data_IF_487117853979
#
_entry.id   IF_487117853979
#
_cell.length_a   1.000
_cell.length_b   1.000
_cell.length_c   1.000
_cell.angle_alpha   90.00
_cell.angle_beta   90.00
_cell.angle_gamma   90.00
#
_symmetry.space_group_name_H-M   'P 1'
#
loop_
_entity.id
_entity.type
_entity.pdbx_description
1 polymer ?
#
# COMPACT_ATOMS: atom_id res chain seq x y z
N UNK A 1 -28.56 16.99 -15.44
CA UNK A 1 -28.57 17.24 -14.12
C UNK A 1 -28.98 15.88 -13.71
N UNK A 2 -28.54 15.12 -13.01
CA UNK A 2 -28.77 13.98 -12.33
C UNK A 2 -29.30 13.99 -10.96
N UNK A 3 -30.24 14.22 -10.84
CA UNK A 3 -31.12 14.52 -8.96
C UNK A 3 -30.33 13.01 -8.58
N UNK A 4 -29.12 12.96 -7.72
CA UNK A 4 -28.57 11.99 -6.60
C UNK A 4 -29.78 12.19 -5.84
N UNK A 5 -30.80 11.17 -5.68
CA UNK A 5 -31.55 10.99 -4.16
C UNK A 5 -30.69 10.67 -3.22
N UNK A 6 -30.72 11.55 -2.26
CA UNK A 6 -30.39 11.05 -0.81
C UNK A 6 -31.38 10.15 -0.30
N UNK A 7 -30.87 8.60 -0.03
CA UNK A 7 -31.77 8.16 0.38
C UNK A 7 -31.36 8.34 1.60
N UNK A 8 -32.82 7.95 2.53
CA UNK A 8 -32.06 8.12 3.92
C UNK A 8 -31.44 7.05 4.44
N UNK A 9 -30.46 7.60 5.57
CA UNK A 9 -29.70 6.67 6.37
C UNK A 9 -30.43 6.09 7.60
N UNK A 10 -30.15 4.51 7.30
CA UNK A 10 -30.42 3.32 7.85
C UNK A 10 -29.86 4.25 9.88
N UNK A 11 -30.69 3.66 10.54
CA UNK A 11 -30.23 3.95 12.44
C UNK A 11 -29.10 2.99 12.61
N UNK A 12 -28.95 1.79 11.76
CA UNK A 12 -27.91 1.17 12.01
C UNK A 12 -26.52 2.34 11.38
N UNK A 13 -26.45 2.77 10.01
CA UNK A 13 -25.24 3.27 9.92
C UNK A 13 -25.57 4.77 10.51
N UNK A 14 -26.24 5.58 11.09
CA UNK A 14 -26.44 6.50 11.76
C UNK A 14 -25.25 5.87 13.02
N UNK A 15 -25.56 4.77 13.95
CA UNK A 15 -24.85 4.74 15.09
C UNK A 15 -23.71 4.41 14.41
N UNK A 16 -23.38 3.56 13.38
CA UNK A 16 -21.98 3.70 12.82
C UNK A 16 -20.91 5.04 13.09
N UNK A 17 -21.68 5.85 11.96
CA UNK A 17 -20.97 7.00 11.64
C UNK A 17 -20.53 7.42 13.19
N UNK A 18 -21.48 7.52 14.18
CA UNK A 18 -21.84 8.43 15.14
C UNK A 18 -20.43 7.58 16.63
N UNK A 19 -20.34 6.42 16.14
CA UNK A 19 -19.05 5.63 17.06
C UNK A 19 -17.87 5.85 16.18
N UNK A 20 -17.63 5.68 14.75
CA UNK A 20 -16.12 6.37 13.98
C UNK A 20 -16.07 7.72 14.24
N UNK A 21 -17.04 8.75 14.42
CA UNK A 21 -17.04 10.30 14.87
C UNK A 21 -16.09 10.30 16.38
N UNK A 22 -16.59 9.80 16.84
CA UNK A 22 -16.52 9.78 18.09
C UNK A 22 -14.65 8.90 18.35
N UNK A 23 -14.46 8.28 18.16
CA UNK A 23 -13.12 7.41 18.14
C UNK A 23 -12.35 8.35 17.55
N UNK A 24 -12.62 8.40 15.85
CA UNK A 24 -11.08 9.22 15.26
C UNK A 24 -11.31 10.73 16.43
N UNK A 25 -12.40 11.96 16.59
CA UNK A 25 -11.80 12.60 17.55
C UNK A 25 -11.48 12.30 18.35
N UNK A 26 -11.15 11.42 19.45
CA UNK A 26 -10.45 11.03 20.91
C UNK A 26 -9.33 10.98 20.84
N UNK A 27 -8.95 10.52 19.16
CA UNK A 27 -7.55 10.21 18.80
C UNK A 27 -6.98 11.94 18.87
N UNK A 28 -7.62 12.78 17.90
CA UNK A 28 -6.94 13.90 17.70
C UNK A 28 -7.18 14.52 19.21
N UNK A 29 -7.94 14.74 20.11
CA UNK A 29 -8.40 15.49 21.45
C UNK A 29 -7.31 14.74 22.11
N UNK A 30 -6.83 13.51 21.93
CA UNK A 30 -5.24 12.90 22.94
C UNK A 30 -4.24 13.21 21.90
N UNK A 31 -3.97 13.99 21.21
CA UNK A 31 -2.58 14.77 20.31
C UNK A 31 -2.36 13.43 19.65
N UNK A 32 -3.00 12.25 19.25
CA UNK A 32 -2.17 11.64 18.39
C UNK A 32 -1.76 11.46 17.28
N UNK A 33 -3.00 12.57 16.38
CA UNK A 33 -3.17 12.96 15.14
C UNK A 33 -3.72 13.93 14.68
N UNK A 34 -3.43 15.24 13.95
CA UNK A 34 -3.75 16.70 14.03
C UNK A 34 -4.85 16.17 13.35
N UNK A 35 -4.95 15.14 12.32
CA UNK A 35 -6.51 14.93 11.26
C UNK A 35 -6.55 13.76 10.66
N UNK A 36 -7.72 13.46 10.05
CA UNK A 36 -7.71 11.94 9.55
C UNK A 36 -8.68 12.03 8.31
N UNK A 37 -8.51 11.16 7.37
CA UNK A 37 -9.42 10.66 5.97
C UNK A 37 -10.14 9.52 6.92
N UNK A 38 -11.38 9.04 6.99
CA UNK A 38 -11.98 7.78 6.98
C UNK A 38 -12.94 7.80 5.90
N UNK A 39 -12.80 6.59 5.27
CA UNK A 39 -13.57 5.98 4.50
C UNK A 39 -14.04 4.31 4.67
N UNK A 40 -15.22 4.30 4.83
CA UNK A 40 -16.21 2.94 4.80
C UNK A 40 -16.71 2.42 3.97
N UNK A 41 -16.96 1.52 3.30
CA UNK A 41 -17.16 0.91 2.48
C UNK A 41 -18.00 -0.46 2.49
N UNK A 42 -18.54 -1.09 1.46
CA UNK A 42 -18.63 -2.43 0.56
C UNK A 42 -18.70 -2.31 -0.63
N UNK A 43 -18.80 -3.33 -1.16
CA UNK A 43 -18.74 -3.74 -2.87
C UNK A 43 -19.25 -3.15 -3.81
N UNK A 44 -20.37 -2.57 -3.13
CA UNK A 44 -21.42 -1.36 -4.19
C UNK A 44 -21.27 -0.20 -3.75
N UNK A 45 -20.90 0.07 -2.69
CA UNK A 45 -21.28 1.38 -2.32
C UNK A 45 -19.86 1.80 -1.15
N UNK A 46 -19.97 3.57 -0.96
CA UNK A 46 -19.51 4.00 0.29
C UNK A 46 -20.53 4.40 1.42
N UNK A 47 -20.20 3.87 1.98
CA UNK A 47 -20.86 4.25 3.63
C UNK A 47 -20.70 5.65 4.21
N UNK A 48 -19.23 5.61 4.73
CA UNK A 48 -18.97 6.92 4.98
C UNK A 48 -17.75 7.32 4.28
N UNK A 49 -17.38 8.44 4.02
CA UNK A 49 -16.58 8.90 3.43
C UNK A 49 -16.02 10.87 4.37
N UNK A 50 -15.45 10.50 5.04
CA UNK A 50 -14.89 11.99 6.36
C UNK A 50 -13.66 12.48 6.21
N UNK A 51 -13.69 13.60 6.34
CA UNK A 51 -12.07 14.06 6.88
C UNK A 51 -12.36 15.08 8.52
N UNK A 52 -11.57 14.58 9.29
CA UNK A 52 -11.44 15.38 10.88
C UNK A 52 -10.25 15.82 10.96
N UNK A 53 -10.61 17.31 11.99
CA UNK A 53 -9.38 17.92 12.40
C UNK A 53 -9.02 18.92 11.27
N UNK A 54 -7.31 18.69 10.93
CA UNK A 54 -7.01 19.57 10.34
C UNK A 54 -5.61 18.94 9.98
N UNK A 55 -4.59 20.04 9.03
CA UNK A 55 -3.47 18.70 8.44
C UNK A 55 -2.54 18.96 9.20
N UNK A 56 -2.41 20.13 10.46
CA UNK A 56 -1.70 20.48 11.47
C UNK A 56 -2.03 20.64 12.34
N UNK A 57 -1.55 20.42 13.59
CA UNK A 57 -1.83 21.06 15.11
C UNK A 57 -2.39 22.51 14.77
N UNK A 58 -2.15 23.71 14.01
CA UNK A 58 -2.60 24.34 13.87
C UNK A 58 -4.59 24.24 13.34
N UNK A 59 -5.39 25.35 14.12
CA UNK A 59 -6.83 25.41 13.32
C UNK A 59 -6.79 25.73 12.21
N UNK A 60 -5.86 26.73 11.95
CA UNK A 60 -5.98 27.47 10.63
C UNK A 60 -5.29 26.82 9.18
N UNK A 61 -4.94 25.33 9.72
CA UNK A 61 -4.55 25.11 8.51
C UNK A 61 -5.59 23.60 7.38
N UNK A 62 -5.36 23.68 6.72
CA UNK A 62 -6.96 22.18 5.90
C UNK A 62 -7.18 21.57 6.63
N UNK A 63 -8.91 21.52 6.65
CA UNK A 63 -9.45 20.49 7.02
C UNK A 63 -9.28 19.36 5.90
N UNK A 64 -8.93 17.52 6.05
CA UNK A 64 -8.64 16.70 5.42
C UNK A 64 -9.77 16.53 4.52
N UNK A 65 -9.97 16.37 3.08
CA UNK A 65 -11.09 16.20 2.25
C UNK A 65 -10.67 14.41 2.09
N UNK A 66 -11.66 13.66 1.85
CA UNK A 66 -11.71 12.17 1.14
C UNK A 66 -11.20 12.02 -0.16
N UNK A 67 -11.98 13.34 -1.14
CA UNK A 67 -11.60 13.23 -2.55
C UNK A 67 -10.22 13.71 -2.79
N UNK A 68 -9.34 14.83 -2.07
CA UNK A 68 -8.52 15.99 -2.53
C UNK A 68 -7.38 15.88 -1.98
N UNK A 69 -7.70 15.31 -0.71
CA UNK A 69 -6.32 15.37 0.34
C UNK A 69 -5.24 14.13 -0.15
N UNK A 70 -4.02 14.35 -0.31
CA UNK A 70 -3.39 13.23 -0.64
C UNK A 70 -2.86 12.77 -0.25
N UNK A 71 -2.58 11.97 0.68
CA UNK A 71 -1.95 10.87 1.65
C UNK A 71 -0.47 10.37 0.70
N UNK A 72 0.52 10.13 1.75
CA UNK A 72 1.77 9.32 1.40
C UNK A 72 1.49 7.50 1.98
N UNK A 73 1.35 6.89 0.93
CA UNK A 73 1.03 5.77 1.89
C UNK A 73 1.91 5.07 2.23
N UNK A 74 3.06 5.53 2.27
CA UNK A 74 4.06 4.28 3.01
C UNK A 74 4.10 3.22 2.94
N UNK A 75 4.05 2.19 3.34
CA UNK A 75 3.59 0.65 3.46
C UNK A 75 2.62 -0.28 2.53
N UNK A 76 1.67 1.01 2.52
CA UNK A 76 0.52 0.67 2.13
C UNK A 76 0.61 1.02 0.31
N UNK A 77 1.19 1.04 0.16
CA UNK A 77 2.10 1.47 -1.48
C UNK A 77 2.54 0.38 -1.95
N UNK A 78 2.82 -1.23 -1.05
CA UNK A 78 3.11 -2.58 -1.51
C UNK A 78 1.56 -3.17 -1.52
N UNK A 79 0.53 -3.07 -1.09
CA UNK A 79 -0.65 -3.69 -1.60
C UNK A 79 -1.75 -3.29 -2.38
N UNK A 80 -1.51 -1.64 -2.39
CA UNK A 80 -1.91 -0.80 -3.49
C UNK A 80 -1.29 -0.95 -5.17
N UNK A 81 -0.08 -0.70 -4.91
CA UNK A 81 0.93 -0.47 -6.42
C UNK A 81 1.62 -2.15 -6.68
N UNK A 82 2.78 -3.00 -5.70
CA UNK A 82 3.51 -3.90 -6.08
C UNK A 82 2.78 -4.92 -6.27
N UNK A 83 2.19 -5.69 -5.40
CA UNK A 83 1.42 -6.68 -4.99
C UNK A 83 0.36 -6.91 -6.50
N UNK A 84 -0.83 -6.05 -6.45
CA UNK A 84 -1.63 -6.20 -7.88
C UNK A 84 -0.76 -6.18 -9.11
N UNK A 85 0.54 -5.43 -9.19
CA UNK A 85 1.42 -5.63 -10.05
C UNK A 85 1.66 -7.27 -10.40
N UNK A 86 2.30 -7.44 -9.40
CA UNK A 86 2.76 -8.84 -9.36
C UNK A 86 1.48 -9.83 -9.60
N UNK A 87 0.44 -9.89 -9.34
CA UNK A 87 -0.83 -10.31 -9.28
C UNK A 87 -1.18 -10.60 -10.97
N UNK A 88 -1.21 -9.25 -12.01
CA UNK A 88 -1.38 -9.05 -13.09
C UNK A 88 -0.18 -10.12 -13.97
N UNK A 89 0.99 -10.07 -13.62
CA UNK A 89 2.29 -10.50 -14.32
C UNK A 89 2.28 -12.24 -13.93
N UNK A 90 1.79 -12.90 -12.83
CA UNK A 90 1.30 -14.03 -12.29
C UNK A 90 0.02 -14.63 -13.41
N UNK A 91 -0.95 -13.96 -13.56
CA UNK A 91 -1.99 -13.91 -14.23
C UNK A 91 -1.29 -14.21 -15.85
N UNK A 92 -1.16 -13.12 -16.15
CA UNK A 92 -0.42 -13.60 -17.66
C UNK A 92 0.49 -14.49 -17.60
N UNK A 93 1.21 -15.45 -16.77
CA UNK A 93 1.99 -16.41 -16.66
C UNK A 93 3.34 -16.02 -17.42
N UNK A 94 3.10 -14.71 -17.30
CA UNK A 94 4.33 -14.24 -16.88
C UNK A 94 5.79 -14.15 -15.77
N UNK A 95 4.49 -14.07 -14.89
CA UNK A 95 5.69 -14.39 -13.61
C UNK A 95 5.03 -15.91 -12.39
N UNK A 96 6.09 -16.47 -12.46
CA UNK A 96 5.16 -17.58 -11.15
C UNK A 96 5.92 -17.15 -9.92
N UNK A 97 5.21 -17.79 -8.75
CA UNK A 97 5.90 -17.76 -7.74
C UNK A 97 7.05 -18.41 -7.36
N UNK A 98 7.39 -19.56 -7.82
CA UNK A 98 8.53 -20.38 -8.22
C UNK A 98 9.70 -19.66 -8.61
N UNK A 99 9.66 -19.02 -9.53
CA UNK A 99 10.87 -18.71 -10.54
C UNK A 99 11.38 -17.76 -9.25
N UNK A 100 12.90 -18.04 -9.67
CA UNK A 100 13.96 -17.76 -8.94
C UNK A 100 14.18 -16.26 -9.10
N UNK A 101 14.63 -15.56 -8.00
CA UNK A 101 14.53 -13.94 -8.08
C UNK A 101 15.97 -13.68 -9.33
N UNK A 102 16.91 -15.10 -8.87
CA UNK A 102 18.18 -14.43 -10.41
C UNK A 102 17.90 -14.51 -12.07
N UNK A 103 16.32 -15.19 -11.84
CA UNK A 103 16.11 -15.31 -13.27
C UNK A 103 15.77 -13.38 -14.12
N UNK A 104 15.54 -13.21 -12.83
CA UNK A 104 15.12 -11.73 -13.10
C UNK A 104 15.93 -10.60 -12.97
N UNK A 105 16.86 -10.44 -12.37
CA UNK A 105 17.88 -10.15 -11.41
C UNK A 105 19.13 -10.96 -11.10
N UNK A 106 19.97 -11.30 -12.46
CA UNK A 106 20.88 -11.65 -12.28
C UNK A 106 22.07 -11.42 -11.51
N UNK A 107 21.90 -9.78 -11.10
CA UNK A 107 22.99 -9.24 -10.27
C UNK A 107 22.44 -9.57 -8.65
N UNK A 108 21.38 -10.46 -8.53
CA UNK A 108 21.20 -10.75 -7.07
C UNK A 108 22.02 -11.97 -6.49
N UNK A 109 23.38 -11.99 -6.51
CA UNK A 109 24.30 -12.78 -6.44
C UNK A 109 24.88 -13.20 -4.79
N UNK A 110 25.11 -14.00 -4.45
CA UNK A 110 25.63 -14.81 -3.15
C UNK A 110 25.31 -15.83 -2.47
N UNK A 111 25.36 -16.30 -1.01
CA UNK A 111 25.06 -17.46 -0.68
C UNK A 111 23.87 -17.65 -0.21
N UNK A 112 23.25 -18.89 -1.30
CA UNK A 112 21.72 -19.08 -0.80
C UNK A 112 20.75 -18.34 -1.43
N UNK A 113 21.12 -17.27 -2.23
CA UNK A 113 20.13 -16.05 -3.38
C UNK A 113 19.74 -17.16 -4.34
N UNK A 114 19.95 -17.99 -4.75
CA UNK A 114 20.17 -19.35 -5.98
C UNK A 114 18.53 -19.58 -5.41
N UNK A 115 18.36 -19.97 -3.95
CA UNK A 115 17.29 -20.27 -3.47
C UNK A 115 16.17 -19.23 -3.26
N UNK A 116 16.36 -18.13 -3.47
CA UNK A 116 15.13 -17.48 -2.85
C UNK A 116 14.09 -17.20 -4.51
N UNK A 117 12.94 -17.60 -3.99
CA UNK A 117 12.04 -17.17 -5.56
C UNK A 117 11.20 -16.16 -4.86
N UNK A 118 10.41 -16.02 -5.99
CA UNK A 118 9.10 -14.46 -5.79
C UNK A 118 8.47 -14.52 -5.03
N UNK A 119 7.75 -16.62 -4.48
CA UNK A 119 6.97 -16.48 -3.45
C UNK A 119 7.89 -15.88 -2.32
N UNK A 120 9.31 -16.44 -1.85
CA UNK A 120 9.59 -16.06 -0.69
C UNK A 120 10.27 -14.19 -0.59
N UNK A 121 9.72 -13.73 -1.79
CA UNK A 121 9.82 -12.09 -1.87
C UNK A 121 8.42 -11.26 -1.39
N UNK A 122 6.76 -12.03 -1.43
CA UNK A 122 5.99 -11.95 -1.12
C UNK A 122 5.29 -12.58 -0.07
N UNK A 123 6.09 -13.52 0.57
CA UNK A 123 5.66 -13.95 1.87
C UNK A 123 6.54 -13.58 3.01
N UNK A 124 7.49 -13.34 2.65
CA UNK A 124 8.40 -12.38 3.34
C UNK A 124 9.59 -13.24 4.18
N UNK A 125 9.78 -14.21 3.37
CA UNK A 125 10.80 -15.79 4.08
C UNK A 125 11.85 -15.29 3.00
N UNK A 126 12.22 -14.51 2.41
CA UNK A 126 13.64 -14.39 1.56
C UNK A 126 14.86 -14.47 2.29
N UNK A 127 14.94 -13.93 3.34
CA UNK A 127 16.08 -14.37 4.16
C UNK A 127 16.41 -12.95 4.03
N UNK A 128 16.07 -12.22 3.86
CA UNK A 128 16.57 -10.79 4.01
C UNK A 128 16.31 -10.03 5.19
N UNK A 129 16.79 -8.77 5.50
CA UNK A 129 17.39 -7.78 6.81
C UNK A 129 15.62 -7.74 6.48
N UNK A 130 14.64 -6.81 7.99
CA UNK A 130 13.76 -5.92 7.31
C UNK A 130 13.68 -4.71 6.74
N UNK A 131 14.49 -4.18 6.85
CA UNK A 131 15.40 -2.90 6.64
C UNK A 131 16.84 -2.25 6.56
N UNK A 132 17.11 -1.88 5.45
CA UNK A 132 18.89 -1.30 5.31
C UNK A 132 18.51 0.09 4.92
N UNK A 133 19.55 1.05 5.83
CA UNK A 133 19.21 2.48 5.50
C UNK A 133 20.08 3.40 4.35
N UNK A 134 19.72 2.35 3.35
CA UNK A 134 19.71 2.74 1.33
C UNK A 134 20.66 4.34 2.00
N UNK A 135 19.89 5.34 2.36
CA UNK A 135 19.80 6.81 2.15
C UNK A 135 21.07 7.37 2.49
N UNK A 136 21.32 6.89 3.82
CA UNK A 136 22.71 6.72 4.39
C UNK A 136 24.07 6.46 3.44
N UNK A 137 23.57 5.06 3.47
CA UNK A 137 24.55 4.30 3.23
C UNK A 137 25.57 4.85 1.17
N UNK A 138 24.22 5.72 0.74
CA UNK A 138 24.40 5.57 -0.47
C UNK A 138 24.67 7.15 -1.30
N UNK A 139 25.17 7.65 -2.57
CA UNK A 139 24.97 8.50 -2.58
C UNK A 139 23.86 9.01 -3.44
N UNK A 140 23.59 8.04 -4.44
CA UNK A 140 22.67 7.92 -5.37
C UNK A 140 21.52 6.39 -5.52
N UNK A 141 20.86 6.60 -6.64
CA UNK A 141 20.17 5.32 -6.61
C UNK A 141 20.68 3.99 -7.05
N UNK A 142 21.88 4.46 -7.77
CA UNK A 142 22.46 2.81 -8.80
C UNK A 142 23.19 2.39 -7.60
N UNK A 143 23.90 3.02 -6.60
CA UNK A 143 24.61 2.53 -5.36
C UNK A 143 23.79 2.23 -4.14
N UNK A 144 22.73 3.01 -4.24
CA UNK A 144 21.44 1.96 -3.32
C UNK A 144 21.01 0.61 -3.82
N UNK A 145 20.86 0.80 -5.28
CA UNK A 145 20.47 -0.55 -5.57
C UNK A 145 21.42 -1.57 -5.36
N UNK A 146 22.90 -1.35 -5.83
CA UNK A 146 23.80 -2.56 -5.26
C UNK A 146 23.76 -2.56 -3.75
N UNK A 147 23.50 -1.99 -2.91
CA UNK A 147 23.59 -2.38 -1.53
C UNK A 147 22.42 -3.15 -1.51
N UNK A 148 21.17 -3.21 -2.04
CA UNK A 148 20.18 -4.12 -2.05
C UNK A 148 20.30 -5.40 -2.54
N UNK A 149 20.80 -5.44 -3.61
CA UNK A 149 21.59 -6.60 -4.50
C UNK A 149 22.71 -7.30 -3.55
N UNK A 150 23.38 -6.75 -2.70
CA UNK A 150 24.31 -7.37 -2.18
C UNK A 150 24.29 -7.44 -1.18
N UNK A 151 23.19 -7.10 -0.54
CA UNK A 151 22.28 -7.45 1.04
C UNK A 151 22.85 -8.83 1.17
N UNK A 152 23.09 -9.85 1.93
CA UNK A 152 23.82 -11.14 2.64
C UNK A 152 22.16 -11.51 3.13
N UNK A 153 22.11 -12.40 2.88
CA UNK A 153 20.24 -13.35 4.15
C UNK A 153 21.36 -13.81 4.89
N UNK A 154 20.21 -13.66 6.31
CA UNK A 154 20.06 -13.65 7.78
C UNK A 154 20.08 -14.90 7.74
N UNK A 155 18.97 -15.27 7.29
CA UNK A 155 18.10 -16.78 7.08
C UNK A 155 18.17 -17.74 5.87
N UNK A 156 18.34 -18.76 6.06
CA UNK A 156 17.81 -19.62 4.72
C UNK A 156 16.43 -19.30 4.12
N UNK A 157 16.33 -19.26 2.88
CA UNK A 157 14.97 -18.70 2.30
C UNK A 157 14.01 -19.69 2.94
N UNK A 158 11.95 -19.40 3.07
CA UNK A 158 11.24 -20.32 3.61
C UNK A 158 11.64 -20.59 4.77
N UNK A 159 12.67 -20.44 6.04
CA UNK A 159 12.83 -20.66 7.09
C UNK A 159 11.97 -19.92 8.40
N UNK A 160 12.60 -18.81 8.01
CA UNK A 160 12.17 -17.51 8.78
C UNK A 160 11.25 -16.24 7.98
N UNK A 161 9.73 -15.79 8.99
CA UNK A 161 9.38 -14.83 8.67
C UNK A 161 9.80 -13.43 9.01
N UNK A 162 10.01 -12.47 7.93
CA UNK A 162 10.85 -11.25 8.54
C UNK A 162 10.24 -10.24 7.85
N UNK A 163 9.19 -9.36 8.02
CA UNK A 163 9.08 -8.45 6.98
C UNK A 163 10.16 -7.53 6.62
N UNK A 164 10.00 -7.40 4.84
CA UNK A 164 11.47 -6.46 4.65
C UNK A 164 10.99 -5.58 3.51
N UNK A 165 11.74 -4.67 3.64
CA UNK A 165 10.91 -3.36 2.66
C UNK A 165 12.15 -3.89 1.68
N UNK A 166 13.12 -4.85 1.76
CA UNK A 166 14.10 -5.30 0.44
C UNK A 166 13.47 -6.06 -0.08
N UNK A 167 12.23 -7.04 0.43
CA UNK A 167 11.41 -7.79 -0.55
C UNK A 167 10.68 -7.02 -1.78
N UNK A 168 10.41 -6.38 -0.97
CA UNK A 168 9.42 -5.19 -2.34
C UNK A 168 9.94 -4.23 -3.17
N UNK A 169 10.88 -3.84 -2.58
CA UNK A 169 12.21 -3.36 -3.59
C UNK A 169 12.37 -4.13 -4.48
N UNK A 170 12.70 -5.18 -4.45
CA UNK A 170 13.30 -6.50 -5.29
C UNK A 170 12.16 -7.05 -6.28
N UNK A 171 10.94 -7.45 -5.49
CA UNK A 171 9.37 -7.28 -6.74
C UNK A 171 9.28 -6.17 -7.40
N UNK A 172 9.33 -5.01 -7.35
CA UNK A 172 9.25 -3.79 -8.14
C UNK A 172 9.89 -3.94 -9.16
N UNK A 173 11.52 -4.29 -9.14
CA UNK A 173 12.63 -4.29 -9.96
C UNK A 173 11.95 -5.68 -10.67
N UNK A 174 11.35 -6.78 -10.41
CA UNK A 174 11.26 -7.73 -11.01
C UNK A 174 9.89 -7.15 -11.98
N UNK A 175 8.99 -6.63 -11.46
CA UNK A 175 8.12 -6.47 -12.19
C UNK A 175 8.22 -5.21 -13.42
N UNK A 176 9.27 -4.22 -13.03
CA UNK A 176 10.09 -3.41 -14.05
C UNK A 176 10.93 -4.14 -15.14
N UNK A 177 11.38 -5.09 -14.64
CA UNK A 177 12.07 -6.06 -16.00
C UNK A 177 10.82 -7.06 -16.71
N UNK A 178 10.37 -7.48 -16.19
CA UNK A 178 9.55 -8.30 -16.56
C UNK A 178 8.43 -7.56 -17.73
N UNK A 179 7.38 -6.70 -17.32
CA UNK A 179 7.26 -5.55 -18.05
C UNK A 179 8.19 -4.55 -19.09
N UNK A 180 9.10 -4.41 -19.23
CA UNK A 180 10.10 -3.88 -19.77
C UNK A 180 9.52 -2.14 -19.50
N UNK A 181 8.69 -2.00 -18.01
CA UNK A 181 8.17 -0.33 -17.98
C UNK A 181 8.34 -0.16 -16.37
N UNK A 182 8.78 1.45 -16.36
CA UNK A 182 8.65 1.38 -14.42
C UNK A 182 7.72 1.21 -13.76
N UNK A 183 7.95 0.76 -12.79
CA UNK A 183 6.88 0.54 -11.67
C UNK A 183 5.44 1.01 -11.50
N UNK A 184 6.21 2.73 -11.53
CA UNK A 184 4.80 4.02 -11.79
C UNK A 184 3.98 3.99 -13.50
N UNK A 185 5.15 3.49 -14.14
CA UNK A 185 3.95 3.34 -15.86
C UNK A 185 3.26 1.94 -15.48
N UNK A 186 3.51 0.64 -15.01
CA UNK A 186 2.90 -0.57 -14.60
C UNK A 186 1.40 -0.29 -14.13
N UNK A 187 1.64 0.43 -12.74
CA UNK A 187 0.49 0.73 -11.85
C UNK A 187 -0.57 1.95 -12.28
N UNK A 188 -0.22 3.14 -13.20
CA UNK A 188 -0.67 3.25 -13.77
C UNK A 188 -1.65 3.13 -14.71
N UNK A 189 -1.13 2.54 -15.82
CA UNK A 189 -2.29 2.00 -16.80
C UNK A 189 -2.82 1.01 -16.55
N UNK A 190 -2.10 -0.47 -15.80
CA UNK A 190 -3.11 -1.44 -15.88
C UNK A 190 -3.98 -1.80 -14.58
N UNK A 191 -3.55 -0.67 -13.54
CA UNK A 191 -4.79 -0.62 -12.38
C UNK A 191 -5.52 0.81 -12.23
N UNK A 192 -4.58 1.89 -11.82
CA UNK A 192 -5.23 3.25 -11.58
C UNK A 192 -5.93 3.86 -12.81
N UNK A 193 -5.24 3.66 -13.91
CA UNK A 193 -6.66 4.36 -14.82
C UNK A 193 -8.03 3.90 -14.88
N UNK A 194 -7.97 1.82 -15.05
CA UNK A 194 -9.01 1.02 -14.86
C UNK A 194 -9.55 1.18 -13.99
N UNK A 195 -9.48 1.64 -12.77
CA UNK A 195 -10.40 1.79 -11.57
C UNK A 195 -10.66 2.97 -11.26
N UNK A 196 -10.20 4.31 -12.17
CA UNK A 196 -10.67 5.45 -12.05
C UNK A 196 -9.77 6.37 -10.78
N UNK A 197 -8.63 5.58 -10.20
CA UNK A 197 -8.09 6.02 -9.66
C UNK A 197 -7.00 7.42 -10.02
N UNK A 198 -7.92 8.37 -10.33
CA UNK A 198 -6.99 9.43 -11.03
C UNK A 198 -6.25 10.56 -10.16
N UNK A 199 -6.31 9.95 -8.94
CA UNK A 199 -5.60 11.21 -7.97
C UNK A 199 -4.72 10.06 -7.00
N UNK A 200 -4.19 8.82 -7.95
CA UNK A 200 -3.40 7.88 -6.89
C UNK A 200 -2.03 8.04 -7.80
N UNK A 201 -0.96 7.95 -7.35
CA UNK A 201 -0.01 8.76 -8.15
C UNK A 201 1.56 8.72 -7.42
N UNK A 202 2.73 7.47 -7.89
CA UNK A 202 4.41 8.28 -7.44
C UNK A 202 4.74 9.51 -7.72
N UNK A 203 5.54 10.05 -7.07
CA UNK A 203 6.01 11.56 -7.46
C UNK A 203 5.06 12.44 -7.70
N UNK A 204 4.08 13.11 -6.58
CA UNK A 204 3.39 14.11 -6.49
C UNK A 204 3.80 15.55 -7.13
N UNK A 205 3.21 15.92 -8.50
CA UNK A 205 3.64 17.44 -9.13
C UNK A 205 3.83 18.67 -7.78
N UNK A 206 4.19 19.38 -7.97
CA UNK A 206 4.57 20.71 -7.02
C UNK A 206 3.23 21.57 -7.10
N UNK A 207 2.77 21.56 -8.24
CA UNK A 207 1.06 21.60 -8.15
C UNK A 207 0.02 21.47 -6.92
N UNK A 208 0.40 20.43 -6.85
CA UNK A 208 -0.45 19.60 -5.78
C UNK A 208 0.08 19.29 -4.53
N UNK A 209 1.13 19.54 -4.32
CA UNK A 209 1.54 19.57 -2.83
C UNK A 209 0.80 20.26 -1.72
N UNK A 210 0.05 21.53 -1.92
CA UNK A 210 -0.80 22.33 -1.17
C UNK A 210 -1.96 21.03 -0.43
N UNK A 211 -2.60 20.21 -1.27
CA UNK A 211 -3.35 19.00 -1.27
C UNK A 211 -2.51 17.67 -0.37
N UNK A 212 -1.58 17.38 -0.05
CA UNK A 212 -0.57 16.93 0.24
C UNK A 212 -0.77 16.78 2.05
N UNK A 213 -1.53 16.35 2.76
CA UNK A 213 -0.96 16.00 3.80
C UNK A 213 0.60 16.33 4.41
N UNK A 214 0.85 17.26 5.54
CA UNK A 214 2.60 16.56 5.65
C UNK A 214 2.52 15.13 6.46
N UNK A 215 3.50 15.25 6.67
CA UNK A 215 4.42 14.33 6.82
C UNK A 215 5.36 14.10 7.92
N UNK A 216 5.89 15.46 8.52
CA UNK A 216 7.15 16.24 9.05
C UNK A 216 7.05 17.36 8.91
N UNK A 217 8.00 17.64 9.10
CA UNK A 217 8.38 19.12 9.16
C UNK A 217 10.44 19.34 8.33
N UNK A 218 10.31 20.35 7.64
CA UNK A 218 11.46 20.80 7.71
C UNK A 218 11.86 22.35 8.08
N UNK A 219 12.92 22.39 9.44
CA UNK A 219 13.28 23.69 9.40
C UNK A 219 11.74 24.04 10.39
N UNK A 220 11.02 23.56 10.78
CA UNK A 220 9.67 24.05 11.57
C UNK A 220 8.62 24.34 10.89
N UNK A 221 8.91 23.55 8.88
CA UNK A 221 7.79 23.72 8.16
C UNK A 221 7.03 22.68 8.17
N UNK A 222 5.68 22.11 8.29
CA UNK A 222 4.97 21.04 7.74
C UNK A 222 5.29 20.68 6.25
N UNK A 223 5.65 19.58 5.90
CA UNK A 223 6.25 19.29 4.25
C UNK A 223 5.21 18.58 3.55
N UNK A 224 4.63 18.54 2.99
CA UNK A 224 4.08 17.58 1.71
C UNK A 224 4.44 17.22 0.56
N UNK A 225 3.64 16.22 0.18
CA UNK A 225 3.64 15.75 -1.63
C UNK A 225 5.23 14.99 -1.66
N UNK A 226 6.38 15.53 -1.10
CA UNK A 226 7.84 14.53 -1.05
C UNK A 226 7.13 13.20 -0.32
N UNK A 227 7.81 12.09 -0.82
CA UNK A 227 7.78 10.43 -0.58
C UNK A 227 8.74 10.68 1.72
N UNK A 228 8.08 10.35 1.89
CA UNK A 228 8.74 10.62 3.93
C UNK A 228 9.75 9.26 3.63
N UNK A 229 9.75 8.41 3.29
CA UNK A 229 10.24 7.34 3.15
C UNK A 229 11.68 7.72 2.35
N UNK A 230 12.73 8.30 3.00
CA UNK A 230 14.28 7.68 2.41
C UNK A 230 14.75 7.28 1.76
N UNK A 231 14.58 5.97 1.74
CA UNK A 231 15.09 4.88 1.15
C UNK A 231 14.59 4.98 -0.30
N UNK A 232 12.67 5.09 -0.62
CA UNK A 232 12.26 5.50 -1.60
C UNK A 232 12.48 6.50 -2.20
N UNK A 233 12.85 7.51 -1.52
CA UNK A 233 13.50 9.03 -2.04
C UNK A 233 14.79 8.73 -2.99
N UNK A 234 15.90 7.76 -1.87
CA UNK A 234 16.90 7.91 -2.57
C UNK A 234 16.78 6.71 -4.22
N UNK A 235 16.03 5.78 -3.95
CA UNK A 235 15.66 5.02 -5.18
C UNK A 235 15.13 5.98 -6.24
N UNK A 236 14.87 7.05 -5.79
CA UNK A 236 14.08 8.04 -7.12
C UNK A 236 12.48 8.48 -6.87
N UNK A 237 11.78 8.38 -5.87
CA UNK A 237 10.37 8.27 -5.21
C UNK A 237 9.63 7.20 -6.14
N UNK A 238 10.22 6.07 -6.73
CA UNK A 238 9.45 5.72 -7.06
C UNK A 238 10.04 3.65 -7.01
N UNK A 239 9.22 3.28 -5.73
CA UNK A 239 10.07 1.82 -5.52
C UNK A 239 8.70 0.53 -4.78
N UNK A 240 8.82 -0.16 -4.78
CA UNK A 240 7.72 -1.64 -4.53
C UNK A 240 7.56 -1.21 -3.33
N UNK A 241 8.22 -0.52 -2.31
CA UNK A 241 8.29 -0.83 -0.66
C UNK A 241 7.57 0.99 -0.36
N UNK A 242 7.32 1.51 -1.13
CA UNK A 242 6.97 2.94 -0.29
C UNK A 242 6.82 4.26 -1.74
N UNK A 243 6.42 5.32 -1.40
CA UNK A 243 6.19 6.20 -2.33
C UNK A 243 5.18 6.41 -3.04
N UNK A 244 4.55 5.75 -3.41
CA UNK A 244 2.61 6.28 -3.85
C UNK A 244 2.04 7.20 -2.80
N UNK A 245 0.92 7.93 -3.44
CA UNK A 245 0.51 8.76 -2.94
C UNK A 245 -0.99 8.34 -3.47
N UNK A 246 -2.39 8.71 -2.44
CA UNK A 246 -3.53 8.81 -2.26
C UNK A 246 -4.20 9.23 -2.26
N UNK A 247 -5.58 9.29 -2.51
CA UNK A 247 -6.83 10.15 -1.73
C UNK A 247 -7.57 8.88 -0.83
N UNK A 248 -8.73 9.05 0.34
CA UNK A 248 -8.95 8.04 0.69
C UNK A 248 -10.49 7.46 -0.07
N UNK A 249 -11.13 8.26 -1.07
CA UNK A 249 -11.54 7.59 -2.14
C UNK A 249 -10.90 6.87 -3.21
N UNK A 250 -10.05 7.37 -3.29
CA UNK A 250 -9.23 6.34 -4.53
C UNK A 250 -8.62 5.07 -4.12
N UNK A 251 -7.89 5.35 -2.57
CA UNK A 251 -8.02 4.06 -1.96
C UNK A 251 -9.64 3.12 -1.84
N UNK A 252 -10.93 3.43 -1.48
CA UNK A 252 -12.02 3.35 -1.24
C UNK A 252 -12.33 2.47 -2.53
N UNK A 253 -11.82 2.99 -4.00
CA UNK A 253 -12.07 2.32 -5.34
C UNK A 253 -11.42 1.08 -5.69
N UNK A 254 -10.23 1.06 -4.54
CA UNK A 254 -9.08 -0.36 -5.08
C UNK A 254 -9.78 -1.02 -3.77
N UNK A 255 -10.19 -0.91 -2.45
CA UNK A 255 -10.80 -2.24 -1.39
C UNK A 255 -11.94 -2.40 -2.80
N UNK A 256 -12.95 -1.68 -3.29
CA UNK A 256 -13.93 -2.00 -3.67
C UNK A 256 -13.88 -3.00 -5.08
N UNK A 257 -12.73 -2.70 -5.94
CA UNK A 257 -12.14 -3.47 -6.78
C UNK A 257 -11.39 -5.07 -6.32
N UNK A 258 -11.23 -5.39 -5.11
CA UNK A 258 -10.68 -6.61 -4.41
C UNK A 258 -11.78 -7.32 -3.45
N UNK A 259 -12.92 -6.55 -3.35
CA UNK A 259 -13.68 -7.06 -2.46
C UNK A 259 -15.00 -7.56 -3.81
N UNK A 260 -14.69 -6.38 -5.11
CA UNK A 260 -15.92 -6.80 -6.43
C UNK A 260 -14.58 -8.91 -6.96
N UNK A 261 -13.86 -9.23 -6.38
CA UNK A 261 -12.67 -10.13 -6.69
C UNK A 261 -12.23 -9.95 -7.95
N UNK A 262 -11.62 -8.42 -7.82
CA UNK A 262 -10.74 -8.35 -9.48
C UNK A 262 -11.30 -7.48 -10.65
N UNK A 263 -12.80 -7.02 -10.34
CA UNK A 263 -13.39 -6.26 -11.34
C UNK A 263 -13.72 -4.88 -10.83
N UNK A 264 -13.43 -3.73 -12.20
CA UNK A 264 -13.38 -2.33 -12.23
C UNK A 264 -14.82 -2.17 -11.59
N UNK A 265 -14.95 -0.59 -11.76
CA UNK A 265 -16.80 -0.29 -11.88
C UNK A 265 -17.32 -0.14 -12.84
N UNK A 266 -16.55 -0.46 -13.70
CA UNK A 266 -17.15 -0.65 -15.32
C UNK A 266 -17.75 -2.16 -16.02
N UNK A 267 -17.57 -3.05 -14.70
CA UNK A 267 -17.52 -4.47 -14.68
C UNK A 267 -16.73 -4.97 -15.73
N UNK A 268 -15.79 -4.48 -16.24
CA UNK A 268 -14.43 -5.45 -16.77
C UNK A 268 -13.94 -5.78 -15.61
N UNK A 269 -12.88 -7.20 -15.99
CA UNK A 269 -12.01 -7.96 -15.43
C UNK A 269 -10.80 -7.49 -15.29
N UNK A 270 -10.22 -6.80 -14.42
CA UNK A 270 -8.38 -6.43 -14.35
C UNK A 270 -8.01 -7.63 -13.55
N UNK A 271 -8.61 -8.16 -12.86
CA UNK A 271 -7.53 -9.73 -12.17
C UNK A 271 -8.54 -10.75 -11.93
N UNK A 272 -8.30 -11.62 -12.38
CA UNK A 272 -9.09 -13.06 -12.23
C UNK A 272 -10.10 -13.55 -10.83
N UNK A 273 -10.73 -13.74 -10.40
CA UNK A 273 -10.88 -14.18 -9.02
C UNK A 273 -10.32 -14.88 -8.29
N UNK A 274 -9.42 -15.94 -8.59
CA UNK A 274 -8.75 -17.05 -8.00
C UNK A 274 -7.33 -16.17 -8.30
N UNK A 275 -7.28 -15.51 -9.19
CA UNK A 275 -6.04 -14.58 -8.48
C UNK A 275 -5.69 -14.11 -7.11
N UNK A 276 -7.24 -13.46 -7.16
CA UNK A 276 -7.15 -12.29 -6.24
C UNK A 276 -7.77 -13.14 -4.46
N UNK A 277 -8.44 -14.38 -5.02
CA UNK A 277 -8.24 -15.14 -3.66
C UNK A 277 -7.34 -16.00 -3.40
N UNK A 278 -6.15 -16.36 -4.34
CA UNK A 278 -4.77 -17.06 -4.41
C UNK A 278 -3.90 -15.80 -3.18
N UNK A 279 -4.05 -14.77 -3.50
CA UNK A 279 -3.05 -13.63 -2.76
C UNK A 279 -3.53 -13.37 -1.35
N UNK A 280 -4.78 -12.95 -1.41
CA UNK A 280 -5.51 -13.08 -0.31
C UNK A 280 -5.67 -14.09 1.07
N UNK A 281 -5.24 -15.22 0.43
CA UNK A 281 -5.39 -16.40 1.21
C UNK A 281 -4.12 -16.93 2.28
N UNK A 282 -4.72 -17.09 3.49
CA UNK A 282 -3.07 -17.55 4.25
C UNK A 282 -2.80 -18.79 3.91
N UNK A 283 -1.04 -18.79 3.98
CA UNK A 283 -0.25 -20.03 3.52
C UNK A 283 0.23 -20.59 5.29
N UNK A 284 0.14 -19.62 5.89
CA UNK A 284 1.14 -20.35 7.11
C UNK A 284 1.38 -18.57 7.72
N UNK A 285 1.09 -18.43 9.40
CA UNK A 285 1.42 -17.36 9.93
C UNK A 285 0.37 -16.00 9.45
N UNK A 286 1.13 -14.74 9.88
CA UNK A 286 -0.01 -13.82 9.90
C UNK A 286 -0.19 -13.15 8.46
N UNK A 287 0.73 -13.77 7.55
CA UNK A 287 1.05 -13.20 5.84
C UNK A 287 0.35 -13.82 5.00
N UNK A 288 -0.30 -13.37 3.46
CA UNK A 288 -0.97 -13.77 2.84
C UNK A 288 0.62 -14.15 1.92
N UNK A 289 0.14 -13.84 -0.06
CA UNK A 289 0.88 -13.16 -0.60
C UNK A 289 1.48 -11.89 -0.76
N UNK A 290 1.86 -11.38 0.03
CA UNK A 290 1.96 -9.83 0.26
C UNK A 290 1.70 -8.75 1.20
N UNK A 291 -0.09 -9.78 1.19
CA UNK A 291 -1.00 -8.96 2.25
C UNK A 291 -0.55 -8.87 3.89
N UNK A 292 -0.87 -8.13 4.83
CA UNK A 292 -1.21 -8.75 5.92
C UNK A 292 -2.66 -8.98 6.10
N UNK A 293 -2.75 -10.60 7.27
CA UNK A 293 -3.96 -11.16 7.31
C UNK A 293 -4.41 -10.88 8.50
N UNK A 294 -5.52 -10.83 9.08
CA UNK A 294 -6.10 -10.70 9.98
C UNK A 294 -5.71 -12.12 11.07
N UNK A 295 -4.99 -11.89 12.24
CA UNK A 295 -4.58 -12.64 13.52
C UNK A 295 -5.86 -12.72 14.37
N UNK A 296 -6.77 -13.46 14.45
CA UNK A 296 -7.80 -13.36 15.61
C UNK A 296 -6.79 -13.85 16.35
N UNK A 297 -5.88 -14.36 16.74
CA UNK A 297 -4.92 -14.87 18.40
C UNK A 297 -4.47 -13.52 18.85
N UNK A 298 -4.15 -12.76 18.22
CA UNK A 298 -3.54 -11.37 18.48
C UNK A 298 -3.74 -10.36 18.18
N UNK A 299 -3.57 -9.36 19.30
CA UNK A 299 -3.77 -8.13 19.17
C UNK A 299 -2.78 -7.85 18.14
N UNK A 300 -3.13 -7.38 16.32
CA UNK A 300 -2.35 -6.99 15.18
C UNK A 300 -2.84 -5.66 15.32
N UNK A 301 -2.36 -4.83 13.97
CA UNK A 301 -2.52 -3.59 13.11
C UNK A 301 -4.03 -3.66 13.27
N UNK A 302 -4.98 -4.60 12.62
CA UNK A 302 -6.54 -4.18 12.12
C UNK A 302 -7.09 -4.19 13.29
N UNK A 303 -6.72 -4.52 14.68
CA UNK A 303 -7.60 -4.79 15.53
C UNK A 303 -8.67 -5.93 15.60
N UNK A 304 -8.92 -6.53 16.72
CA UNK A 304 -9.70 -7.88 17.14
C UNK A 304 -11.33 -7.96 16.14
N UNK A 305 -11.76 -7.11 15.45
CA UNK A 305 -12.89 -6.89 14.94
C UNK A 305 -13.06 -7.07 13.48
N UNK A 306 -11.82 -7.57 12.81
CA UNK A 306 -12.57 -8.40 11.06
C UNK A 306 -12.56 -9.72 11.37
N UNK A 307 -12.95 -9.97 10.26
CA UNK A 307 -13.48 -11.66 10.09
C UNK A 307 -11.94 -12.13 9.63
N UNK A 308 -11.88 -13.21 9.82
CA UNK A 308 -10.41 -14.37 9.59
C UNK A 308 -10.27 -14.68 8.42
N UNK A 309 -11.45 -13.60 7.15
CA UNK A 309 -10.33 -13.83 5.90
C UNK A 309 -9.97 -12.36 5.90
N UNK A 310 -9.92 -11.17 6.28
CA UNK A 310 -9.39 -10.22 5.75
C UNK A 310 -8.02 -9.33 5.97
N UNK A 311 -7.91 -8.62 4.79
CA UNK A 311 -6.32 -8.48 4.38
C UNK A 311 -6.03 -7.14 4.12
N UNK A 312 -5.07 -6.63 4.79
CA UNK A 312 -4.80 -5.26 4.43
C UNK A 312 -3.11 -5.29 4.54
N UNK A 313 -2.90 -4.37 4.98
CA UNK A 313 -1.82 -3.06 4.97
C UNK A 313 -1.60 -1.53 6.09
N UNK A 314 -0.87 -1.86 6.83
CA UNK A 314 -0.57 -0.56 7.70
C UNK A 314 0.48 0.18 6.48
N UNK A 315 0.63 1.46 7.18
CA UNK A 315 2.00 2.21 6.33
C UNK A 315 2.21 3.33 8.13
N UNK A 316 3.70 3.43 7.83
CA UNK A 316 4.25 4.42 8.57
C UNK A 316 3.42 5.86 8.91
N UNK A 317 3.00 6.17 7.59
CA UNK A 317 2.82 7.72 7.58
C UNK A 317 1.30 7.04 8.02
N UNK A 318 0.96 6.93 9.43
CA UNK A 318 -0.38 6.33 10.01
C UNK A 318 -1.45 5.70 8.96
N UNK A 319 -1.34 5.30 7.71
CA UNK A 319 -2.18 5.11 6.83
C UNK A 319 -2.46 3.54 6.85
N UNK A 320 -3.69 3.06 6.33
CA UNK A 320 -4.31 2.01 6.61
C UNK A 320 -4.89 1.47 5.30
N UNK A 321 -5.59 0.38 5.26
CA UNK A 321 -6.18 -0.21 4.08
C UNK A 321 -6.70 -1.53 4.52
N UNK A 322 -7.80 -1.75 5.19
CA UNK A 322 -8.15 -3.48 5.08
C UNK A 322 -9.51 -4.13 4.39
N UNK A 323 -9.54 -4.88 3.70
CA UNK A 323 -10.35 -5.55 3.28
C UNK A 323 -11.21 -6.98 4.10
N UNK A 324 -12.24 -6.86 4.07
CA UNK A 324 -13.18 -8.09 5.00
C UNK A 324 -13.68 -8.58 3.62
N UNK A 325 -14.07 -9.61 3.42
CA UNK A 325 -14.45 -10.00 2.26
C UNK A 325 -15.65 -10.78 2.95
#
# INVERSE_FOLDING_TARGET
VALIGLAALTAAQLGMRGEIDRVVQSGIDAGVYPGAVVVVGRSDSVLLARGYGHYTWSPSSPVPSPESTLYDLASVTKVVATIPAAMRLVEAGRLRLSDPVQRFLPEFLGDGKDMVSVAHLLYHTSGLRAYLPLHERSTDSVSASRLVLEEPLRWRPGVHTEYSDLNAILLGWIIERVSGRSLDQVVEVELFQPLGMTETRYRVPRVLWKRAAPVGEWRGTPVGGTVHDQNAARLGGVAGHAGLFSTGLDLARFARFLLSRGRAPDCRTILGAETVALFGRRAGGSRGLGFELEDTTTADNSGSRLSAGSYGHTGYTGTSLWVDP
#
